data_IF_120236899876
#
_entry.id   IF_120236899876
#
_cell.length_a   1.000
_cell.length_b   1.000
_cell.length_c   1.000
_cell.angle_alpha   90.00
_cell.angle_beta   90.00
_cell.angle_gamma   90.00
#
_symmetry.space_group_name_H-M   'P 1'
#
loop_
_entity.id
_entity.type
_entity.pdbx_description
1 polymer ?
#
# COMPACT_ATOMS: atom_id res chain seq x y z
N UNK A 1 -3.00 11.02 -4.71
CA UNK A 1 -1.07 10.69 -4.88
C UNK A 1 -1.86 9.04 -4.14
N UNK A 2 -0.99 8.23 -4.55
CA UNK A 2 -0.86 7.02 -3.59
C UNK A 2 0.53 6.37 -2.99
N UNK A 3 -0.26 6.28 -1.24
CA UNK A 3 0.98 5.97 -0.69
C UNK A 3 0.77 4.47 -0.09
N UNK A 4 1.94 3.66 -0.25
CA UNK A 4 2.26 2.62 0.20
C UNK A 4 2.94 2.73 1.40
N UNK A 5 2.23 2.06 2.49
CA UNK A 5 2.81 1.32 4.05
C UNK A 5 2.65 0.20 3.91
N UNK A 6 4.08 -0.53 4.19
CA UNK A 6 4.36 -2.27 4.10
C UNK A 6 5.17 -2.46 5.77
N UNK A 7 4.58 -3.10 6.13
CA UNK A 7 4.66 -3.67 7.57
C UNK A 7 5.55 -5.05 7.95
N UNK A 8 6.60 -5.40 8.24
CA UNK A 8 7.18 -6.23 8.03
C UNK A 8 6.66 -7.16 9.69
N UNK A 9 5.77 -8.59 8.92
CA UNK A 9 5.62 -9.76 9.63
C UNK A 9 6.51 -10.04 10.91
N UNK A 10 5.96 -10.28 12.08
CA UNK A 10 7.08 -10.84 13.14
C UNK A 10 8.68 -10.53 13.23
N UNK A 11 8.22 -8.89 12.67
CA UNK A 11 9.95 -8.47 12.81
C UNK A 11 10.59 -8.86 13.56
N UNK A 12 10.36 -9.30 15.16
CA UNK A 12 11.39 -9.19 16.68
C UNK A 12 11.80 -10.70 16.41
N UNK A 13 11.10 -12.01 15.42
CA UNK A 13 11.62 -12.98 15.39
C UNK A 13 11.90 -13.37 13.77
N UNK A 14 12.28 -12.26 13.16
CA UNK A 14 12.63 -12.93 11.86
C UNK A 14 13.64 -12.08 11.40
N UNK A 15 14.08 -12.34 9.88
CA UNK A 15 15.45 -11.53 9.52
C UNK A 15 14.91 -10.13 8.93
N UNK A 16 15.49 -8.89 9.50
CA UNK A 16 15.38 -7.89 9.03
C UNK A 16 15.39 -7.42 7.37
N UNK A 17 13.85 -7.22 6.93
CA UNK A 17 13.87 -7.40 5.18
C UNK A 17 13.08 -5.74 5.18
N UNK A 18 13.40 -5.16 5.42
CA UNK A 18 12.85 -3.53 5.36
C UNK A 18 14.03 -2.69 4.60
N UNK A 19 15.08 -3.21 5.13
CA UNK A 19 16.48 -2.65 4.02
C UNK A 19 16.42 -3.18 2.78
N UNK A 20 16.42 -4.65 2.53
CA UNK A 20 16.17 -5.24 1.75
C UNK A 20 15.10 -4.66 0.50
N UNK A 21 14.39 -4.63 1.37
CA UNK A 21 12.50 -4.42 0.68
C UNK A 21 12.36 -2.69 0.25
N UNK A 22 13.47 -2.05 0.81
CA UNK A 22 13.63 -0.16 0.32
C UNK A 22 14.43 -0.29 -1.10
N UNK A 23 15.18 -1.00 -0.94
CA UNK A 23 16.81 -0.94 -1.74
C UNK A 23 16.10 -1.83 -3.00
N UNK A 24 15.29 -3.15 -2.76
CA UNK A 24 14.33 -3.49 -4.17
C UNK A 24 13.56 -2.65 -5.04
N UNK A 25 12.46 -2.22 -3.69
CA UNK A 25 11.75 -1.10 -4.61
C UNK A 25 12.15 -0.11 -4.95
N UNK A 26 13.07 0.34 -4.41
CA UNK A 26 13.51 2.09 -4.69
C UNK A 26 14.59 1.73 -6.71
N UNK A 27 15.06 0.91 -6.52
CA UNK A 27 15.83 -0.04 -8.12
C UNK A 27 14.71 -0.31 -8.88
N UNK A 28 13.57 -0.94 -8.67
CA UNK A 28 12.40 -1.76 -9.46
C UNK A 28 11.55 -0.23 -9.99
N UNK A 29 11.23 0.83 -9.43
CA UNK A 29 10.53 1.79 -9.25
C UNK A 29 10.99 3.04 -9.40
N UNK A 30 12.27 3.07 -10.10
CA UNK A 30 13.20 4.67 -10.43
C UNK A 30 12.65 5.14 -11.44
N UNK A 31 12.15 6.09 -11.55
CA UNK A 31 11.97 7.18 -12.12
C UNK A 31 10.25 7.30 -12.16
N UNK A 32 9.46 6.45 -10.99
CA UNK A 32 8.09 6.46 -10.93
C UNK A 32 7.53 6.80 -9.45
N UNK A 33 8.96 7.11 -8.95
CA UNK A 33 8.43 7.56 -7.17
C UNK A 33 8.62 8.81 -7.18
N UNK A 34 7.59 9.44 -6.49
CA UNK A 34 7.16 11.39 -6.00
C UNK A 34 8.33 11.53 -5.30
N UNK A 35 8.95 10.58 -3.83
CA UNK A 35 10.04 10.55 -3.49
C UNK A 35 10.37 9.51 -3.40
N UNK A 36 11.54 9.16 -3.06
CA UNK A 36 12.38 8.04 -2.55
C UNK A 36 12.18 6.96 -1.67
N UNK A 37 12.12 5.76 -1.92
CA UNK A 37 11.53 5.30 -0.71
C UNK A 37 12.19 5.29 0.35
N UNK A 38 12.01 4.70 1.72
CA UNK A 38 11.98 5.10 3.35
C UNK A 38 11.88 4.23 3.63
N UNK A 39 12.60 3.73 4.52
CA UNK A 39 12.46 2.87 5.80
C UNK A 39 11.45 3.74 7.07
N UNK A 40 10.85 3.38 7.45
CA UNK A 40 10.13 3.95 8.89
C UNK A 40 10.17 2.97 10.13
N UNK A 41 10.01 3.42 11.38
CA UNK A 41 10.18 2.78 12.59
C UNK A 41 10.73 1.10 12.31
N UNK A 42 11.62 1.01 11.52
CA UNK A 42 12.67 -0.04 12.15
C UNK A 42 12.21 -1.65 10.89
N UNK A 43 10.88 -1.73 10.99
CA UNK A 43 10.48 -2.64 10.26
C UNK A 43 9.70 -2.46 9.08
N UNK A 44 9.18 -0.76 8.83
CA UNK A 44 8.11 -0.40 8.24
C UNK A 44 9.13 -0.06 6.71
N UNK A 45 8.32 -0.23 5.43
CA UNK A 45 8.85 0.53 4.40
C UNK A 45 7.48 1.45 4.03
N UNK A 46 8.00 2.43 2.87
CA UNK A 46 6.99 3.82 2.69
C UNK A 46 7.55 3.83 1.38
N UNK A 47 5.95 4.44 0.58
CA UNK A 47 6.60 4.65 -1.02
C UNK A 47 5.46 5.71 -1.61
N UNK A 48 5.66 7.09 -1.84
CA UNK A 48 4.76 7.70 -2.83
C UNK A 48 5.04 7.53 -3.74
N UNK A 49 3.79 7.46 -4.61
CA UNK A 49 3.44 7.34 -6.16
C UNK A 49 2.70 8.37 -6.16
N UNK A 50 2.60 8.66 -8.10
CA UNK A 50 1.82 9.89 -8.48
C UNK A 50 0.42 9.21 -9.32
N UNK A 51 0.48 7.68 -9.97
CA UNK A 51 -0.03 7.05 -10.12
C UNK A 51 -0.93 5.40 -9.93
N UNK A 52 -1.73 5.07 -10.05
CA UNK A 52 -2.89 3.94 -9.88
C UNK A 52 -2.07 2.54 -10.09
N UNK A 53 -1.15 2.31 -11.48
CA UNK A 53 -0.67 1.62 -12.06
C UNK A 53 0.53 1.10 -11.55
N UNK A 54 1.18 2.40 -10.71
CA UNK A 54 2.36 2.13 -10.19
C UNK A 54 2.43 1.58 -8.73
N UNK A 55 1.33 2.14 -8.14
CA UNK A 55 0.37 1.64 -6.55
C UNK A 55 0.23 -0.28 -6.94
N UNK A 56 -0.46 -0.18 -7.78
CA UNK A 56 -1.20 -1.54 -7.96
C UNK A 56 0.22 -2.16 -8.36
N UNK A 57 1.23 -2.35 -8.94
CA UNK A 57 2.63 -2.99 -9.30
C UNK A 57 2.98 -3.60 -7.94
N UNK A 58 2.99 -2.11 -6.98
CA UNK A 58 3.73 -2.44 -5.37
C UNK A 58 2.72 -3.39 -4.53
N UNK A 59 1.39 -3.12 -4.69
CA UNK A 59 0.81 -3.64 -3.79
C UNK A 59 1.07 -5.37 -4.04
N UNK A 60 0.79 -5.39 -5.22
CA UNK A 60 0.99 -7.27 -5.84
C UNK A 60 2.29 -7.65 -5.89
N UNK A 61 3.17 -7.24 -5.97
CA UNK A 61 4.73 -7.45 -5.34
C UNK A 61 4.84 -7.71 -4.05
N UNK A 62 4.39 -6.66 -3.02
CA UNK A 62 4.71 -6.57 -1.48
C UNK A 62 3.89 -7.79 -1.03
N UNK A 63 3.06 -8.43 -1.10
CA UNK A 63 1.61 -8.83 -1.27
C UNK A 63 2.64 -10.51 -1.24
N UNK A 64 2.90 -10.48 -2.46
CA UNK A 64 3.09 -11.60 -3.06
C UNK A 64 4.37 -12.04 -2.50
N UNK A 65 5.39 -11.26 -2.38
CA UNK A 65 6.79 -11.68 -0.97
C UNK A 65 6.25 -12.80 0.11
N UNK A 66 4.90 -12.01 0.95
CA UNK A 66 4.56 -13.44 1.84
C UNK A 66 4.94 -12.54 3.19
N UNK A 67 5.90 -11.96 3.16
CA UNK A 67 6.73 -11.11 4.52
C UNK A 67 5.87 -9.99 4.98
N UNK A 68 4.93 -8.82 4.34
CA UNK A 68 4.44 -7.81 4.14
C UNK A 68 3.06 -8.35 4.87
N UNK A 69 2.56 -6.73 5.90
CA UNK A 69 1.01 -6.58 5.58
C UNK A 69 1.42 -4.87 5.10
N UNK A 70 0.26 -5.03 3.80
CA UNK A 70 0.28 -3.83 2.76
C UNK A 70 -0.59 -3.00 3.29
N UNK A 71 -0.69 -1.64 3.39
CA UNK A 71 -1.90 -0.59 3.50
C UNK A 71 -1.59 0.41 2.59
N UNK A 72 -2.56 0.59 1.48
CA UNK A 72 -2.82 1.59 0.36
C UNK A 72 -3.73 2.78 1.08
N UNK A 73 -3.23 3.92 1.06
CA UNK A 73 -3.46 5.66 1.23
C UNK A 73 -3.58 6.12 -0.13
N UNK A 74 -4.71 6.20 -0.43
CA UNK A 74 -4.99 7.33 -1.02
C UNK A 74 -6.03 8.81 -1.08
N UNK A 75 -5.07 9.84 -1.59
CA UNK A 75 -5.72 11.13 -1.11
C UNK A 75 -4.62 11.82 -1.42
N UNK A 76 -4.75 13.42 -0.86
CA UNK A 76 -3.70 14.53 -0.96
C UNK A 76 -2.53 14.19 0.13
N UNK A 77 -1.39 15.32 -0.35
CA UNK A 77 -0.19 15.30 0.32
C UNK A 77 -0.26 16.70 0.76
N UNK A 78 0.64 17.02 1.66
CA UNK A 78 1.28 18.58 1.76
C UNK A 78 2.25 18.96 0.98
N UNK A 79 2.04 19.56 0.47
CA UNK A 79 3.08 20.93 -0.18
C UNK A 79 3.60 21.87 0.52
N UNK A 80 5.39 22.45 -0.01
CA UNK A 80 5.46 21.45 -0.85
C UNK A 80 6.29 19.99 -0.14
N UNK A 81 6.67 19.51 -1.33
CA UNK A 81 7.32 17.95 -0.66
C UNK A 81 8.20 17.95 -0.07
N UNK A 82 8.96 17.56 0.76
CA UNK A 82 10.16 17.34 1.35
C UNK A 82 11.25 16.31 0.20
N UNK A 83 12.15 16.33 1.03
CA UNK A 83 13.18 15.53 0.19
C UNK A 83 13.06 13.67 0.15
N UNK A 84 12.49 13.75 1.90
CA UNK A 84 13.04 12.41 2.28
C UNK A 84 11.15 11.82 2.73
N UNK A 85 10.57 10.68 2.08
CA UNK A 85 9.49 10.26 2.19
C UNK A 85 8.68 10.26 4.14
N UNK A 86 9.74 9.87 4.56
CA UNK A 86 9.59 9.90 5.88
C UNK A 86 9.06 10.98 6.97
N UNK A 87 9.48 12.22 6.10
CA UNK A 87 9.43 13.51 6.44
C UNK A 87 7.99 14.04 5.59
N UNK A 88 7.41 13.61 4.95
CA UNK A 88 6.22 13.68 4.30
C UNK A 88 5.09 13.41 4.83
N UNK A 89 4.05 14.04 4.69
CA UNK A 89 2.74 14.33 5.84
C UNK A 89 1.32 14.68 4.66
N UNK A 90 -0.12 14.11 5.35
CA UNK A 90 -0.92 14.50 4.67
C UNK A 90 -1.92 13.46 4.80
N UNK A 91 -3.06 13.56 4.35
CA UNK A 91 -4.25 12.75 4.52
C UNK A 91 -4.11 10.88 3.97
N UNK A 92 -3.18 11.08 2.52
CA UNK A 92 -2.85 9.93 1.88
C UNK A 92 -2.06 8.88 2.89
N UNK A 93 -0.89 9.52 3.97
CA UNK A 93 -0.21 9.14 4.79
C UNK A 93 -0.69 8.48 5.47
N UNK A 94 -1.86 9.04 6.02
CA UNK A 94 -2.84 8.71 7.41
C UNK A 94 -3.44 7.57 7.16
N UNK A 95 -4.44 7.88 6.05
CA UNK A 95 -5.05 7.09 4.78
C UNK A 95 -3.92 5.44 5.30
N UNK A 96 -2.90 5.30 4.83
CA UNK A 96 -1.84 4.16 4.74
C UNK A 96 -1.48 4.09 5.74
N UNK A 97 -1.25 4.46 6.63
CA UNK A 97 -1.19 4.09 8.25
C UNK A 97 -2.20 3.33 8.89
N UNK A 98 -3.64 3.86 8.24
CA UNK A 98 -4.94 3.22 9.13
C UNK A 98 -5.13 1.74 8.29
N UNK A 99 -4.58 1.74 7.01
CA UNK A 99 -4.56 0.77 5.96
C UNK A 99 -4.16 -0.08 6.40
N UNK A 100 -2.43 -0.16 6.36
CA UNK A 100 -1.57 -1.06 7.29
C UNK A 100 -2.37 -1.78 8.35
N UNK A 101 -2.53 -0.60 9.22
CA UNK A 101 -3.13 -1.22 10.51
C UNK A 101 -4.37 -2.21 10.23
N UNK A 102 -5.38 -1.99 9.39
CA UNK A 102 -6.42 -2.81 9.36
C UNK A 102 -5.74 -4.15 8.25
N UNK A 103 -4.86 -4.23 7.27
CA UNK A 103 -3.79 -5.32 6.36
C UNK A 103 -3.54 -6.19 7.57
N UNK A 104 -2.52 -5.95 8.88
CA UNK A 104 -2.05 -6.89 9.96
C UNK A 104 -3.17 -7.62 10.33
N UNK A 105 -4.95 -7.44 10.30
CA UNK A 105 -5.57 -8.40 10.68
C UNK A 105 -6.44 -8.86 9.16
N UNK A 106 -6.45 -8.40 7.90
CA UNK A 106 -7.07 -9.23 6.86
C UNK A 106 -6.34 -10.35 6.77
N UNK A 107 -6.42 -11.59 5.97
CA UNK A 107 -6.67 -12.59 5.24
C UNK A 107 -5.19 -12.54 4.41
N UNK A 108 -5.57 -11.48 3.75
CA UNK A 108 -4.35 -11.17 2.09
C UNK A 108 -4.11 -10.24 2.84
N UNK A 109 -3.63 -9.79 4.10
CA UNK A 109 -2.76 -8.92 4.53
C UNK A 109 -2.32 -7.77 3.91
N UNK A 110 -3.54 -7.19 3.58
CA UNK A 110 -4.54 -5.80 2.39
C UNK A 110 -5.12 -5.52 3.06
N UNK A 111 -5.09 -3.62 2.86
CA UNK A 111 -6.26 -2.84 3.39
C UNK A 111 -5.93 -1.69 2.22
N UNK A 112 -6.54 -1.01 2.10
CA UNK A 112 -7.23 -0.08 1.43
C UNK A 112 -8.01 1.39 1.93
N UNK A 113 -7.41 2.38 2.31
CA UNK A 113 -8.27 3.51 2.94
C UNK A 113 -8.10 4.73 2.22
N UNK A 114 -8.76 5.77 2.25
CA UNK A 114 -8.72 7.17 0.89
C UNK A 114 -9.46 8.31 1.92
N UNK A 115 -8.80 9.21 2.05
CA UNK A 115 -9.04 10.14 2.22
C UNK A 115 -9.70 11.66 1.67
N UNK A 116 -10.70 12.13 1.49
CA UNK A 116 -12.03 11.83 2.98
C UNK A 116 -12.22 10.31 2.83
N UNK A 117 -12.55 9.67 3.66
CA UNK A 117 -12.87 8.38 3.42
C UNK A 117 -14.60 8.57 3.12
N UNK A 118 -14.76 7.34 2.14
CA UNK A 118 -16.02 7.87 1.34
C UNK A 118 -17.06 7.77 2.16
N UNK A 119 -18.21 8.17 2.58
CA UNK A 119 -19.48 8.30 2.72
C UNK A 119 -20.32 7.85 1.97
N UNK A 120 -20.98 6.64 1.96
CA UNK A 120 -22.40 6.32 1.16
C UNK A 120 -23.21 7.36 2.45
N UNK A 121 -24.10 8.16 0.98
CA UNK A 121 -25.75 8.30 1.86
C UNK A 121 -26.20 7.27 1.22
N UNK A 122 -27.03 6.88 1.67
CA UNK A 122 -27.87 5.39 1.58
C UNK A 122 -29.03 5.62 0.78
N UNK A 123 -28.93 6.93 0.21
CA UNK A 123 -30.15 7.64 -1.25
C UNK A 123 -28.90 7.80 -2.62
N UNK A 124 -27.53 7.42 -2.54
CA UNK A 124 -27.43 8.39 -3.87
C UNK A 124 -27.67 6.86 -4.58
N UNK A 125 -27.32 7.65 -6.09
CA UNK A 125 -27.03 6.49 -7.37
C UNK A 125 -26.08 6.38 -7.19
N UNK A 126 -25.58 4.67 -7.79
CA UNK A 126 -24.57 3.94 -7.23
C UNK A 126 -23.17 4.78 -8.19
N UNK A 127 -22.54 5.05 -7.76
CA UNK A 127 -21.28 5.82 -8.61
C UNK A 127 -21.03 4.85 -10.09
N UNK A 128 -20.55 5.85 -11.35
CA UNK A 128 -20.16 4.69 -12.69
C UNK A 128 -18.51 3.98 -12.44
N UNK A 129 -18.12 4.77 -11.48
CA UNK A 129 -16.91 3.56 -11.02
C UNK A 129 -17.16 3.18 -9.59
N UNK A 130 -16.25 1.95 -9.12
CA UNK A 130 -16.20 1.41 -8.37
C UNK A 130 -15.72 1.85 -6.83
N UNK A 131 -16.48 2.46 -6.07
CA UNK A 131 -15.74 3.27 -4.83
C UNK A 131 -14.77 2.11 -3.56
N UNK A 132 -13.94 2.76 -2.87
CA UNK A 132 -12.95 2.15 -2.02
C UNK A 132 -13.19 0.96 -1.77
N UNK A 133 -14.28 0.52 -0.95
CA UNK A 133 -14.44 -0.60 -0.50
C UNK A 133 -14.69 -1.63 -1.50
N UNK A 134 -15.63 -1.23 -3.01
CA UNK A 134 -15.35 -2.25 -4.06
C UNK A 134 -13.99 -2.55 -4.87
N UNK A 135 -13.49 -1.40 -4.92
CA UNK A 135 -11.98 -1.34 -5.45
C UNK A 135 -11.36 -2.62 -4.16
N UNK A 136 -11.26 -2.39 -2.60
CA UNK A 136 -10.12 -3.21 -2.13
C UNK A 136 -10.83 -4.98 -1.94
N UNK A 137 -12.27 -4.92 -2.04
CA UNK A 137 -12.86 -6.08 -2.62
C UNK A 137 -12.44 -6.62 -3.57
N UNK A 138 -12.24 -6.27 -5.00
CA UNK A 138 -11.39 -6.68 -5.62
C UNK A 138 -10.52 -7.12 -6.16
N UNK A 139 -8.94 -5.97 -5.43
CA UNK A 139 -8.22 -6.38 -5.01
C UNK A 139 -8.62 -7.46 -4.02
N UNK A 140 -8.50 -7.97 -3.03
CA UNK A 140 -8.94 -8.77 -2.00
C UNK A 140 -8.95 -10.23 -2.84
N UNK A 141 -10.07 -10.49 -3.81
CA UNK A 141 -10.41 -11.32 -4.70
C UNK A 141 -9.27 -11.75 -5.50
N UNK A 142 -8.13 -10.83 -6.21
CA UNK A 142 -7.11 -10.98 -6.75
C UNK A 142 -6.27 -11.74 -5.96
N UNK A 143 -5.97 -11.23 -4.92
CA UNK A 143 -4.67 -11.58 -3.95
C UNK A 143 -5.33 -12.73 -3.49
N UNK A 144 -6.24 -13.33 -3.14
CA UNK A 144 -6.87 -15.00 -3.17
C UNK A 144 -6.67 -15.90 -4.37
N UNK A 145 -7.00 -15.26 -5.48
CA UNK A 145 -6.49 -16.19 -6.23
C UNK A 145 -5.51 -16.13 -6.88
N UNK A 146 -4.37 -15.21 -6.77
CA UNK A 146 -2.94 -15.26 -7.08
C UNK A 146 -2.29 -16.29 -5.66
N UNK A 147 -2.24 -16.25 -4.49
CA UNK A 147 -2.08 -16.77 -3.42
C UNK A 147 -2.48 -18.76 -3.52
N UNK A 148 -3.49 -18.95 -5.06
CA UNK A 148 -3.64 -20.38 -4.47
C UNK A 148 -3.07 -20.78 -6.07
N UNK A 149 -2.27 -20.39 -6.88
CA UNK A 149 -1.44 -19.85 -7.56
C UNK A 149 0.08 -20.51 -7.12
N UNK A 150 0.35 -21.84 -8.13
CA UNK A 150 1.53 -22.10 -7.54
C UNK A 150 3.05 -21.26 -8.56
N UNK A 151 4.24 -21.58 -8.65
CA UNK A 151 4.90 -20.73 -9.12
C UNK A 151 4.96 -21.31 -11.01
N UNK A 152 4.17 -22.65 -11.15
CA UNK A 152 4.19 -22.76 -12.34
C UNK A 152 3.07 -22.70 -13.25
N UNK A 153 1.87 -22.20 -11.96
CA UNK A 153 1.02 -22.10 -12.40
C UNK A 153 0.57 -20.35 -13.14
N UNK A 154 1.57 -19.60 -13.30
CA UNK A 154 1.59 -18.53 -14.52
C UNK A 154 1.91 -19.00 -15.40
#
# INVERSE_FOLDING_TARGET
MFVITADQKASRHDIDRAGSGRDDLAARYEGRLVLPVDRTSGDEVQALVADAATALDMVLLLTRAGHWSVGLGIGTVRTPLPRATREATGPAFIAARDAVTAAKRSATRFALATDPPTARADDDPPPALPGPAEVEALLTLLLLARDRRTPQGW
#
